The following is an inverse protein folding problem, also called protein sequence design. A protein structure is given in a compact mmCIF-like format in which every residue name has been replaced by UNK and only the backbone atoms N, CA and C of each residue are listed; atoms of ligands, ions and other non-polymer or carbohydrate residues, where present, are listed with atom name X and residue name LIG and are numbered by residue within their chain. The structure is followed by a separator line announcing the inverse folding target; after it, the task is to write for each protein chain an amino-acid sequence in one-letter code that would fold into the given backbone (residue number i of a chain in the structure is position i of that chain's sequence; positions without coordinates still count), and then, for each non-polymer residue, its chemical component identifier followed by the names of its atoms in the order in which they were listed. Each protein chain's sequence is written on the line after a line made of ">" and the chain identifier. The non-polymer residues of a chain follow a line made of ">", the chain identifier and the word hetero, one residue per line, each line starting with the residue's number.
data_IF_413265321543
#
_entry.id   IF_413265321543
#
_cell.length_a   1.000
_cell.length_b   1.000
_cell.length_c   1.000
_cell.angle_alpha   90.00
_cell.angle_beta   90.00
_cell.angle_gamma   90.00
#
_symmetry.space_group_name_H-M   'P 1'
#
loop_
_entity.id
_entity.type
_entity.pdbx_description
1 polymer ?
#
# COMPACT_ATOMS: atom_id res chain seq x y z
N UNK A 1 -28.65 12.31 20.22
CA UNK A 1 -27.17 12.15 20.08
C UNK A 1 -26.73 11.81 18.76
N UNK A 2 -25.71 12.67 18.09
CA UNK A 2 -25.39 12.25 16.68
C UNK A 2 -23.88 10.98 16.86
N UNK A 3 -24.92 10.09 15.65
CA UNK A 3 -23.50 8.94 15.57
C UNK A 3 -22.71 9.28 14.35
N UNK A 4 -20.83 9.28 15.23
CA UNK A 4 -20.11 9.62 14.43
C UNK A 4 -19.79 8.20 13.70
N UNK A 5 -20.32 8.31 12.38
CA UNK A 5 -20.21 7.43 11.28
C UNK A 5 -18.61 7.08 10.85
N UNK A 6 -18.00 8.21 10.62
CA UNK A 6 -16.88 8.44 9.80
C UNK A 6 -15.56 8.35 10.40
N UNK A 7 -15.50 7.49 12.16
CA UNK A 7 -14.96 6.81 12.54
C UNK A 7 -14.69 5.46 12.35
N UNK A 8 -16.05 4.39 11.82
CA UNK A 8 -16.28 3.21 11.62
C UNK A 8 -15.84 3.19 10.02
N UNK A 9 -16.31 4.17 9.31
CA UNK A 9 -16.11 4.27 7.71
C UNK A 9 -14.71 4.34 7.46
N UNK A 10 -13.99 4.88 8.32
CA UNK A 10 -12.20 5.09 8.47
C UNK A 10 -11.54 3.79 8.62
N UNK A 11 -12.28 3.17 10.09
CA UNK A 11 -11.69 1.68 10.07
C UNK A 11 -11.67 0.91 8.90
N UNK A 12 -13.51 0.31 8.80
CA UNK A 12 -13.35 -0.31 7.38
C UNK A 12 -12.44 0.03 6.51
N UNK A 13 -12.25 1.42 5.82
CA UNK A 13 -11.30 1.26 4.73
C UNK A 13 -10.02 0.90 5.04
N UNK A 14 -9.76 1.61 6.35
CA UNK A 14 -8.22 0.88 6.59
C UNK A 14 -7.95 -0.66 6.29
N UNK A 15 -8.84 -1.39 6.84
CA UNK A 15 -8.65 -3.05 7.07
C UNK A 15 -8.73 -3.66 5.53
N UNK A 16 -9.47 -2.76 4.59
CA UNK A 16 -9.48 -2.96 2.98
C UNK A 16 -8.12 -2.50 2.24
N UNK A 17 -7.79 -1.15 2.87
CA UNK A 17 -6.56 -1.20 2.06
C UNK A 17 -5.33 -2.02 2.57
N UNK A 18 -5.15 -2.25 3.90
CA UNK A 18 -4.16 -3.37 4.27
C UNK A 18 -4.44 -4.80 3.70
N UNK A 19 -5.55 -4.81 3.43
CA UNK A 19 -5.75 -6.34 2.73
C UNK A 19 -5.74 -6.58 1.63
N UNK A 20 -5.71 -5.09 0.84
CA UNK A 20 -5.94 -5.24 -0.84
C UNK A 20 -3.99 -4.65 -0.85
N UNK A 21 -3.39 -4.03 -0.32
CA UNK A 21 -2.04 -4.07 -0.49
C UNK A 21 -1.07 -4.71 -0.12
N UNK A 22 -2.01 -6.52 0.73
CA UNK A 22 -0.82 -7.04 0.95
C UNK A 22 -0.63 -8.12 -0.30
N UNK A 23 -1.51 -8.41 -0.79
CA UNK A 23 -1.36 -9.15 -2.16
C UNK A 23 -0.87 -8.32 -3.57
N UNK A 24 -1.27 -6.50 -3.56
CA UNK A 24 -0.63 -6.26 -4.32
C UNK A 24 0.93 -6.23 -4.35
N UNK A 25 1.59 -6.26 -3.18
CA UNK A 25 2.78 -6.08 -3.30
C UNK A 25 3.40 -7.66 -3.38
N UNK A 26 3.23 -8.36 -2.70
CA UNK A 26 3.28 -9.87 -3.58
C UNK A 26 3.49 -9.69 -5.06
N UNK A 27 2.58 -9.35 -5.59
CA UNK A 27 2.34 -9.39 -6.96
C UNK A 27 3.26 -8.81 -7.80
N UNK A 28 3.60 -7.36 -7.23
CA UNK A 28 4.46 -6.36 -7.76
C UNK A 28 5.84 -7.26 -7.27
N UNK A 29 5.79 -8.05 -6.34
CA UNK A 29 7.19 -8.60 -6.37
C UNK A 29 7.93 -9.31 -7.08
N UNK A 30 6.75 -10.48 -7.34
CA UNK A 30 6.62 -11.44 -8.41
C UNK A 30 6.95 -10.75 -9.65
N UNK A 31 6.07 -9.99 -10.45
CA UNK A 31 6.76 -9.12 -11.79
C UNK A 31 7.71 -8.66 -11.56
N UNK A 32 8.18 -7.35 -11.10
CA UNK A 32 8.41 -6.66 -11.03
C UNK A 32 10.64 -6.40 -10.32
N UNK A 33 9.98 -7.16 -9.06
CA UNK A 33 10.94 -7.43 -8.13
C UNK A 33 11.02 -6.20 -6.78
N UNK A 34 11.90 -5.88 -6.00
CA UNK A 34 11.43 -5.05 -5.00
C UNK A 34 12.01 -3.56 -6.08
N UNK A 35 12.54 -3.32 -7.15
CA UNK A 35 13.39 -2.53 -7.78
C UNK A 35 12.15 -1.64 -8.72
N UNK A 36 10.63 -1.63 -8.65
CA UNK A 36 9.42 -0.81 -8.26
C UNK A 36 9.77 0.10 -7.16
N UNK A 37 9.80 -0.32 -6.26
CA UNK A 37 9.69 0.75 -5.36
C UNK A 37 9.74 2.12 -5.38
N UNK A 38 10.28 3.33 -6.25
CA UNK A 38 10.39 4.01 -6.77
C UNK A 38 8.94 4.68 -7.18
N UNK A 39 8.22 3.99 -7.85
CA UNK A 39 6.73 4.08 -8.36
C UNK A 39 5.59 3.88 -7.11
N UNK A 40 6.31 3.26 -6.08
CA UNK A 40 5.08 2.91 -5.36
C UNK A 40 5.52 4.66 -3.93
N UNK A 41 6.70 4.70 -3.86
CA UNK A 41 7.10 6.24 -3.50
C UNK A 41 6.37 7.48 -4.28
N UNK A 42 6.27 7.65 -5.59
CA UNK A 42 5.83 8.58 -6.00
C UNK A 42 4.29 8.44 -5.87
N UNK A 43 3.54 7.40 -6.11
CA UNK A 43 2.09 7.49 -5.80
C UNK A 43 1.63 7.59 -4.11
N UNK A 44 2.46 7.33 -3.54
CA UNK A 44 2.35 7.69 -2.04
C UNK A 44 2.57 9.22 -1.90
N UNK A 45 3.66 9.89 -2.38
CA UNK A 45 3.74 11.60 -2.44
C UNK A 45 2.28 12.35 -3.36
N UNK A 46 1.80 11.83 -4.49
CA UNK A 46 1.36 11.72 -5.00
C UNK A 46 -0.48 11.84 -4.38
N UNK A 47 -0.82 10.88 -3.50
CA UNK A 47 -1.84 10.92 -2.24
C UNK A 47 -1.87 11.86 -1.73
N UNK A 48 -0.58 11.85 -0.56
CA UNK A 48 -0.04 12.68 0.41
C UNK A 48 -0.13 14.01 -0.36
N UNK A 49 0.12 14.01 -0.93
CA UNK A 49 0.08 15.94 -1.75
C UNK A 49 -1.36 16.30 -1.96
N UNK A 50 -2.26 14.88 -2.43
CA UNK A 50 -3.69 16.18 -2.73
C UNK A 50 -4.46 15.56 -1.36
N UNK A 51 -4.35 14.63 -0.28
CA UNK A 51 -4.64 14.95 1.03
C UNK A 51 -4.48 16.16 1.56
N UNK A 52 -3.60 17.00 0.96
CA UNK A 52 -3.53 18.37 1.33
C UNK A 52 -4.53 19.90 1.19
N UNK A 53 -5.07 19.19 -0.08
CA UNK A 53 -6.21 19.80 -0.61
C UNK A 53 -7.28 19.27 -0.76
N UNK A 54 -7.57 17.99 0.09
CA UNK A 54 -8.99 17.49 -0.05
C UNK A 54 -9.80 18.02 1.71
N UNK A 55 -10.69 17.62 1.72
CA UNK A 55 -11.50 17.72 2.81
C UNK A 55 -11.97 16.75 3.30
N UNK A 56 -12.66 16.42 4.45
CA UNK A 56 -13.54 15.75 5.07
C UNK A 56 -12.80 14.22 4.96
N UNK A 57 -13.52 13.42 4.99
CA UNK A 57 -13.13 12.22 4.90
C UNK A 57 -12.55 11.61 3.43
N UNK A 58 -12.57 12.39 2.60
CA UNK A 58 -11.77 12.01 0.89
C UNK A 58 -9.99 12.36 1.84
N UNK A 59 -9.80 12.99 2.50
CA UNK A 59 -8.43 14.03 2.96
C UNK A 59 -8.00 12.44 4.04
N UNK A 60 -8.81 12.31 4.46
CA UNK A 60 -8.23 10.61 5.72
C UNK A 60 -8.31 10.01 4.48
N UNK A 61 -8.63 9.48 3.52
CA UNK A 61 -8.67 8.54 2.60
C UNK A 61 -7.49 8.38 1.85
N UNK A 62 -6.90 9.80 1.39
CA UNK A 62 -6.28 10.00 0.60
C UNK A 62 -4.72 9.95 1.08
N UNK A 63 -5.14 9.97 2.96
CA UNK A 63 -3.95 10.06 3.36
C UNK A 63 -3.55 8.47 3.73
N UNK A 64 -4.49 7.76 4.04
CA UNK A 64 -4.36 6.42 4.14
C UNK A 64 -4.03 5.95 3.24
N UNK A 65 -4.12 5.67 2.04
CA UNK A 65 -3.74 5.42 0.65
C UNK A 65 -2.43 5.60 0.44
N UNK A 66 -2.06 6.45 0.84
CA UNK A 66 -0.65 7.59 0.60
C UNK A 66 0.17 6.75 1.41
N UNK A 67 -0.03 6.66 2.58
CA UNK A 67 0.60 5.55 3.78
C UNK A 67 0.72 4.60 3.81
N UNK A 68 -0.17 3.89 2.96
CA UNK A 68 -0.32 2.59 2.29
C UNK A 68 0.86 2.54 0.94
N UNK A 69 0.55 2.75 0.31
CA UNK A 69 1.71 2.55 -0.26
C UNK A 69 3.41 2.87 -0.47
N UNK A 70 3.55 4.22 1.04
CA UNK A 70 4.81 4.23 1.41
C UNK A 70 5.50 2.96 2.44
N UNK A 71 4.06 2.89 2.81
CA UNK A 71 4.28 1.29 3.61
C UNK A 71 4.86 0.21 2.83
N UNK A 72 4.19 -0.19 1.95
CA UNK A 72 4.36 -1.19 0.81
C UNK A 72 5.70 -1.26 0.17
N UNK A 73 6.65 -0.28 0.12
CA UNK A 73 8.10 -0.17 -0.45
C UNK A 73 9.09 -0.88 1.09
N UNK A 74 8.40 -1.10 2.33
CA UNK A 74 9.28 -1.97 3.01
C UNK A 74 8.89 -3.14 3.11
N UNK A 75 7.41 -3.14 2.52
CA UNK A 75 6.80 -4.71 2.50
C UNK A 75 7.34 -5.32 1.48
N UNK A 76 7.48 -4.67 0.24
CA UNK A 76 8.43 -5.47 -1.09
C UNK A 76 9.73 -5.89 -0.67
N UNK A 77 10.51 -5.25 0.28
CA UNK A 77 11.87 -5.60 0.62
C UNK A 77 11.71 -6.84 1.25
N UNK A 78 10.81 -6.64 2.33
CA UNK A 78 10.77 -8.01 3.15
C UNK A 78 9.91 -9.03 2.39
N UNK A 79 9.13 -8.97 1.18
CA UNK A 79 8.77 -10.15 0.22
C UNK A 79 9.84 -10.68 -0.66
N UNK A 80 10.80 -9.92 -0.59
CA UNK A 80 12.14 -10.40 -1.79
C UNK A 80 12.75 -10.97 -0.80
N UNK A 81 12.65 -10.87 0.62
CA UNK A 81 13.56 -11.80 1.59
C UNK A 81 12.87 -12.91 1.41
N UNK A 82 11.29 -12.93 1.66
CA UNK A 82 10.47 -14.00 2.27
C UNK A 82 10.51 -14.64 0.98
N UNK A 83 10.90 -14.58 -0.37
CA UNK A 83 11.39 -15.33 -1.80
C UNK A 83 12.83 -16.00 -1.54
N UNK A 84 13.63 -14.87 -1.33
CA UNK A 84 14.96 -15.30 -1.12
C UNK A 84 15.02 -16.70 0.27
N UNK A 85 14.29 -16.76 1.15
CA UNK A 85 14.16 -18.23 2.13
C UNK A 85 13.59 -18.77 1.18
N UNK A 86 13.00 -19.00 0.24
CA UNK A 86 12.12 -20.15 -0.73
C UNK A 86 10.56 -19.97 0.15
N UNK A 87 10.31 -19.13 0.32
CA UNK A 87 8.75 -18.97 1.45
C UNK A 87 7.57 -18.54 0.10
N UNK A 88 7.92 -18.01 -1.05
CA UNK A 88 7.15 -17.89 -1.95
C UNK A 88 8.19 -18.19 -3.03
N UNK A 89 7.09 -18.05 -4.21
CA UNK A 89 7.92 -19.05 -5.22
C UNK A 89 8.83 -17.36 -6.03
N UNK A 90 9.79 -17.75 -6.44
CA UNK A 90 10.72 -16.88 -7.36
C UNK A 90 10.02 -16.62 -8.91
N UNK A 91 9.96 -15.57 -9.31
CA UNK A 91 9.52 -15.95 -11.03
C UNK A 91 10.71 -16.46 -11.68
N UNK A 92 10.83 -17.53 -12.91
CA UNK A 92 11.80 -17.66 -13.34
C UNK A 92 12.14 -17.01 -14.82
N UNK A 93 10.98 -16.08 -14.64
CA UNK A 93 10.96 -15.47 -16.14
C UNK A 93 11.37 -13.93 -15.87
N UNK A 94 11.64 -13.41 -14.37
CA UNK A 94 12.04 -12.87 -14.01
C UNK A 94 13.85 -12.97 -13.94
N UNK A 95 14.85 -12.96 -15.12
CA UNK A 95 16.11 -12.64 -15.36
C UNK A 95 16.38 -11.14 -14.91
#
# INVERSE_FOLDING_TARGET
>A
MELNFEGIAVGAASLLVIGAFHPLVIWCEYHFSQKIWPLFLLCGLICLGLALFAHGLLSILLGLVGVAFLWSIRELKEQARRVERGWFPKNPKRT
#
